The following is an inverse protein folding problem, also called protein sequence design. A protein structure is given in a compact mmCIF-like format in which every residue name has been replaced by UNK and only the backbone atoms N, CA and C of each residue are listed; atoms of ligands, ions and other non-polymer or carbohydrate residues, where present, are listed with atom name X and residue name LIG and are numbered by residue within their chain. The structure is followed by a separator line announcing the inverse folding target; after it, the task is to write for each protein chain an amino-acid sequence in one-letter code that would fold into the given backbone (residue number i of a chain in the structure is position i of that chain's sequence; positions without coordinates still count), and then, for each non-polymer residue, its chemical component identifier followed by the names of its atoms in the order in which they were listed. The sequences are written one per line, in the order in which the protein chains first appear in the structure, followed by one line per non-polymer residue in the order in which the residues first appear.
data_IF_354078321902
#
_entry.id   IF_354078321902
#
_cell.length_a   1.000
_cell.length_b   1.000
_cell.length_c   1.000
_cell.angle_alpha   90.00
_cell.angle_beta   90.00
_cell.angle_gamma   90.00
#
_symmetry.space_group_name_H-M   'P 1'
#
loop_
_entity.id
_entity.type
_entity.pdbx_description
1 polymer ?
#
# COMPACT_ATOMS: atom_id res chain seq x y z
N UNK A 1 -70.91 -18.54 -66.55
CA UNK A 1 -71.11 -18.91 -65.54
C UNK A 1 -69.27 -18.81 -64.49
N UNK A 2 -69.53 -18.16 -63.34
CA UNK A 2 -67.90 -18.05 -62.81
C UNK A 2 -67.63 -19.23 -62.20
N UNK A 3 -66.06 -19.73 -62.28
CA UNK A 3 -65.44 -21.27 -62.03
C UNK A 3 -65.27 -21.48 -60.54
N UNK A 4 -65.64 -22.55 -60.04
CA UNK A 4 -65.72 -23.24 -58.90
C UNK A 4 -64.46 -22.66 -58.09
N UNK A 5 -64.29 -21.78 -57.12
CA UNK A 5 -63.22 -21.61 -56.44
C UNK A 5 -62.59 -23.07 -55.17
N UNK A 6 -61.63 -23.43 -55.98
CA UNK A 6 -61.01 -24.98 -55.24
C UNK A 6 -60.43 -24.52 -54.18
N UNK A 7 -61.03 -24.40 -52.94
CA UNK A 7 -60.28 -24.39 -51.63
C UNK A 7 -59.09 -25.04 -51.53
N UNK A 8 -57.92 -25.23 -51.40
CA UNK A 8 -56.84 -25.96 -50.61
C UNK A 8 -57.35 -26.54 -49.72
N UNK A 9 -56.95 -27.59 -48.92
CA UNK A 9 -56.45 -28.04 -47.78
C UNK A 9 -55.48 -27.44 -47.16
N UNK A 10 -55.60 -27.39 -45.40
CA UNK A 10 -54.70 -27.39 -44.95
C UNK A 10 -53.28 -27.95 -45.15
N UNK A 11 -53.13 -29.54 -45.16
CA UNK A 11 -52.28 -30.12 -45.90
C UNK A 11 -52.09 -29.98 -47.09
N UNK A 12 -52.74 -29.96 -47.97
CA UNK A 12 -52.16 -29.25 -49.37
C UNK A 12 -51.50 -28.06 -49.64
N UNK A 13 -51.84 -27.14 -48.79
CA UNK A 13 -51.11 -25.82 -48.40
C UNK A 13 -49.64 -25.87 -47.96
N UNK A 14 -49.87 -26.99 -46.75
CA UNK A 14 -48.08 -26.97 -46.09
C UNK A 14 -47.46 -28.05 -46.81
N UNK A 15 -48.04 -29.03 -47.89
CA UNK A 15 -46.97 -30.24 -49.05
C UNK A 15 -46.85 -28.69 -50.20
N UNK A 16 -47.44 -27.94 -50.21
CA UNK A 16 -47.32 -27.09 -51.66
C UNK A 16 -46.49 -26.07 -51.27
N UNK A 17 -46.11 -25.85 -49.75
CA UNK A 17 -45.00 -24.77 -48.47
C UNK A 17 -43.86 -25.43 -48.85
N UNK A 18 -44.03 -26.72 -48.35
CA UNK A 18 -42.53 -27.43 -48.29
C UNK A 18 -41.96 -27.48 -50.01
N UNK A 19 -42.42 -28.05 -50.88
CA UNK A 19 -42.06 -28.22 -51.79
C UNK A 19 -41.33 -26.72 -52.61
N UNK A 20 -42.26 -25.90 -52.50
CA UNK A 20 -41.71 -24.48 -52.97
C UNK A 20 -40.79 -24.20 -51.46
N UNK A 21 -40.19 -24.47 -50.66
CA UNK A 21 -39.21 -23.83 -49.82
C UNK A 21 -38.14 -24.80 -50.00
N UNK A 22 -38.34 -26.10 -50.61
CA UNK A 22 -37.29 -26.90 -50.83
C UNK A 22 -36.71 -26.34 -52.43
N UNK A 23 -37.32 -25.92 -53.53
CA UNK A 23 -37.00 -25.63 -54.75
C UNK A 23 -36.13 -24.28 -54.43
N UNK A 24 -36.89 -23.21 -53.61
CA UNK A 24 -35.70 -22.11 -53.54
C UNK A 24 -34.80 -22.67 -52.76
N UNK A 25 -34.51 -23.34 -51.77
CA UNK A 25 -33.58 -23.88 -50.85
C UNK A 25 -32.25 -24.90 -51.84
N UNK A 26 -32.80 -25.57 -52.88
CA UNK A 26 -32.08 -25.87 -53.79
C UNK A 26 -31.15 -24.92 -54.92
N UNK A 27 -32.12 -23.93 -55.20
CA UNK A 27 -32.02 -23.13 -56.36
C UNK A 27 -30.44 -22.00 -55.26
N UNK A 28 -31.06 -21.47 -54.25
CA UNK A 28 -30.20 -20.17 -53.32
C UNK A 28 -29.18 -21.37 -52.46
N UNK A 29 -28.80 -22.88 -51.86
CA UNK A 29 -28.40 -23.37 -51.23
C UNK A 29 -27.34 -23.01 -50.77
N UNK A 30 -25.57 -22.20 -51.80
CA UNK A 30 -24.88 -21.94 -51.37
C UNK A 30 -24.86 -20.76 -50.78
N UNK A 31 -25.44 -19.64 -51.45
CA UNK A 31 -26.11 -18.17 -50.48
C UNK A 31 -26.36 -18.57 -49.15
N UNK A 32 -27.47 -19.20 -48.91
CA UNK A 32 -27.69 -19.43 -48.02
C UNK A 32 -26.98 -20.09 -46.93
N UNK A 33 -26.36 -20.95 -47.40
CA UNK A 33 -25.48 -21.29 -45.96
C UNK A 33 -24.23 -20.78 -46.17
N UNK A 34 -23.69 -20.19 -47.14
CA UNK A 34 -22.62 -18.65 -46.71
C UNK A 34 -23.14 -17.54 -45.58
N UNK A 35 -24.43 -17.48 -45.82
CA UNK A 35 -25.29 -16.43 -44.89
C UNK A 35 -24.87 -16.73 -43.56
N UNK A 36 -25.59 -18.13 -43.27
CA UNK A 36 -25.56 -18.84 -42.31
C UNK A 36 -24.57 -19.05 -41.39
N UNK A 37 -23.13 -19.02 -42.22
CA UNK A 37 -21.41 -19.34 -41.81
C UNK A 37 -21.14 -18.08 -41.52
N UNK A 38 -21.68 -16.84 -41.93
CA UNK A 38 -20.92 -15.20 -41.74
C UNK A 38 -21.73 -14.89 -40.12
N UNK A 39 -23.10 -15.23 -40.42
CA UNK A 39 -24.21 -14.95 -39.08
C UNK A 39 -23.47 -16.24 -37.69
N UNK A 40 -22.88 -17.16 -38.13
CA UNK A 40 -22.59 -17.92 -36.73
C UNK A 40 -20.85 -17.28 -36.34
N UNK A 41 -19.59 -16.98 -37.48
CA UNK A 41 -18.89 -16.61 -37.48
C UNK A 41 -18.64 -14.91 -36.82
N UNK A 42 -19.92 -14.00 -36.96
CA UNK A 42 -20.06 -12.87 -36.38
C UNK A 42 -20.69 -13.02 -34.74
N UNK A 43 -21.74 -14.31 -34.64
CA UNK A 43 -21.83 -14.32 -33.13
C UNK A 43 -20.76 -15.10 -32.96
N UNK A 44 -19.63 -15.96 -33.32
CA UNK A 44 -18.48 -16.40 -32.08
C UNK A 44 -17.78 -15.73 -32.31
N UNK A 45 -17.33 -14.23 -33.07
CA UNK A 45 -16.56 -13.13 -32.96
C UNK A 45 -16.83 -12.07 -31.66
N UNK A 46 -17.93 -11.85 -31.66
CA UNK A 46 -18.87 -11.00 -30.66
C UNK A 46 -18.73 -11.95 -29.25
N UNK A 47 -19.05 -13.66 -29.04
CA UNK A 47 -18.64 -14.04 -27.76
C UNK A 47 -16.99 -14.08 -27.28
N UNK A 48 -16.42 -13.85 -28.25
CA UNK A 48 -14.84 -14.27 -28.30
C UNK A 48 -14.76 -12.86 -27.28
N UNK A 49 -15.06 -11.47 -28.43
CA UNK A 49 -14.78 -10.41 -27.64
C UNK A 49 -15.34 -10.22 -26.32
N UNK A 50 -16.55 -10.92 -25.97
CA UNK A 50 -17.32 -10.49 -24.81
C UNK A 50 -16.47 -11.28 -23.70
N UNK A 51 -15.76 -12.42 -23.95
CA UNK A 51 -15.41 -13.48 -23.02
C UNK A 51 -13.86 -12.67 -22.54
N UNK A 52 -13.26 -11.96 -24.05
CA UNK A 52 -11.97 -11.64 -23.60
C UNK A 52 -11.87 -10.04 -23.01
N UNK A 53 -13.22 -9.12 -22.77
CA UNK A 53 -13.53 -8.55 -21.52
C UNK A 53 -13.66 -8.66 -20.25
N UNK A 54 -14.63 -9.73 -20.85
CA UNK A 54 -14.70 -10.18 -18.81
C UNK A 54 -13.52 -10.99 -18.48
N UNK A 55 -12.69 -11.42 -19.14
CA UNK A 55 -11.32 -11.77 -18.51
C UNK A 55 -10.28 -10.59 -17.91
N UNK A 56 -10.39 -9.43 -18.77
CA UNK A 56 -9.87 -8.50 -18.68
C UNK A 56 -10.04 -7.74 -17.39
N UNK A 57 -11.22 -7.42 -17.06
CA UNK A 57 -12.06 -7.15 -15.90
C UNK A 57 -11.64 -7.63 -14.80
N UNK A 58 -11.76 -9.44 -15.02
CA UNK A 58 -11.96 -9.83 -14.16
C UNK A 58 -9.95 -9.80 -13.33
N UNK A 59 -9.30 -9.77 -14.15
CA UNK A 59 -7.56 -9.53 -14.10
C UNK A 59 -7.57 -8.06 -13.14
N UNK A 60 -7.76 -7.10 -13.88
CA UNK A 60 -7.99 -5.79 -12.82
C UNK A 60 -8.63 -5.81 -11.79
N UNK A 61 -9.62 -6.53 -11.82
CA UNK A 61 -10.27 -6.44 -10.43
C UNK A 61 -9.15 -7.15 -9.19
N UNK A 62 -8.78 -8.11 -9.89
CA UNK A 62 -7.98 -9.56 -9.15
C UNK A 62 -6.46 -8.30 -8.11
N UNK A 63 -6.20 -7.78 -9.69
CA UNK A 63 -4.94 -7.07 -8.91
C UNK A 63 -5.32 -5.37 -8.15
N UNK A 64 -6.43 -4.72 -7.97
CA UNK A 64 -6.71 -4.13 -7.14
C UNK A 64 -6.89 -4.50 -5.94
N UNK A 65 -7.61 -5.54 -5.73
CA UNK A 65 -7.86 -6.30 -4.72
C UNK A 65 -6.46 -6.52 -4.03
N UNK A 66 -5.43 -7.33 -4.80
CA UNK A 66 -4.16 -7.53 -4.78
C UNK A 66 -3.56 -6.18 -4.01
N UNK A 67 -3.28 -5.25 -4.37
CA UNK A 67 -2.62 -3.92 -4.58
C UNK A 67 -3.73 -2.86 -2.92
N UNK A 68 -4.96 -3.47 -3.32
CA UNK A 68 -5.66 -3.23 -1.50
C UNK A 68 -4.84 -4.44 -0.40
N UNK A 69 -4.87 -5.07 -0.34
CA UNK A 69 -4.30 -5.92 0.78
C UNK A 69 -3.13 -5.47 1.12
N UNK A 70 -1.81 -5.62 0.05
CA UNK A 70 -0.60 -5.38 0.46
C UNK A 70 -0.57 -3.57 1.26
N UNK A 71 -1.64 -2.86 0.46
CA UNK A 71 -1.52 -1.50 1.02
C UNK A 71 -1.77 -1.72 2.99
N UNK A 72 -2.91 -2.23 2.92
CA UNK A 72 -3.57 -2.57 4.00
C UNK A 72 -2.48 -3.21 5.12
N UNK A 73 -1.52 -4.12 4.80
CA UNK A 73 -0.62 -4.97 5.47
C UNK A 73 0.42 -3.92 5.32
N UNK A 74 1.09 -3.29 4.59
CA UNK A 74 1.87 -2.19 4.86
C UNK A 74 1.54 -0.68 5.67
N UNK A 75 0.27 -0.55 5.92
CA UNK A 75 -0.23 0.16 7.03
C UNK A 75 -0.34 -0.17 8.05
N UNK A 76 -0.08 -1.62 8.20
CA UNK A 76 -0.31 -1.99 9.44
C UNK A 76 0.94 -2.23 10.36
N UNK A 77 1.98 -2.37 9.52
CA UNK A 77 3.52 -2.40 9.93
C UNK A 77 3.58 -0.95 10.46
N UNK A 78 3.45 -0.12 9.34
CA UNK A 78 3.86 1.00 9.72
C UNK A 78 3.07 1.90 11.20
N UNK A 79 2.31 1.36 11.68
CA UNK A 79 1.37 1.38 12.21
C UNK A 79 1.75 0.57 13.80
N UNK A 80 2.65 -0.42 13.54
CA UNK A 80 3.00 -1.07 13.99
C UNK A 80 4.69 -0.38 14.47
N UNK A 81 5.33 0.07 13.62
CA UNK A 81 6.32 0.39 14.00
C UNK A 81 6.40 1.78 14.39
N UNK A 82 5.34 2.48 14.07
CA UNK A 82 4.95 3.81 14.97
C UNK A 82 4.75 3.53 16.07
N UNK A 83 3.12 2.85 16.67
CA UNK A 83 3.60 2.42 17.89
C UNK A 83 5.12 1.52 18.89
N UNK A 84 5.80 0.97 18.40
CA UNK A 84 6.66 0.22 19.09
C UNK A 84 7.52 2.13 19.48
N UNK A 85 8.03 2.99 18.52
CA UNK A 85 8.63 4.15 18.24
C UNK A 85 7.96 5.08 19.79
N UNK A 86 6.61 4.89 19.65
CA UNK A 86 5.87 6.28 20.81
C UNK A 86 6.20 5.28 21.93
N UNK A 87 5.63 3.82 22.25
CA UNK A 87 6.32 2.94 23.54
C UNK A 87 7.65 3.19 24.19
N UNK A 88 8.04 3.69 23.07
CA UNK A 88 10.06 3.66 23.26
C UNK A 88 10.14 5.29 23.71
N UNK A 89 9.48 6.31 23.51
CA UNK A 89 9.96 7.07 23.83
C UNK A 89 8.94 7.70 24.88
N UNK A 90 8.46 6.70 25.32
CA UNK A 90 7.70 6.98 26.69
C UNK A 90 6.54 8.19 26.25
N UNK A 91 5.66 8.35 25.52
CA UNK A 91 4.80 9.11 24.95
C UNK A 91 5.52 10.51 24.25
N UNK A 92 6.75 10.93 24.66
CA UNK A 92 7.37 12.08 24.46
C UNK A 92 8.58 12.55 23.73
N UNK A 93 8.98 12.22 22.77
CA UNK A 93 10.70 12.94 22.97
C UNK A 93 11.54 13.44 23.79
N UNK A 94 10.96 14.43 24.10
CA UNK A 94 11.76 15.49 24.96
C UNK A 94 11.94 14.54 26.16
N UNK A 95 10.37 13.64 27.03
CA UNK A 95 11.02 12.92 28.46
C UNK A 95 11.66 11.99 27.73
N UNK A 96 11.63 11.45 26.66
CA UNK A 96 12.79 10.52 26.46
C UNK A 96 14.14 11.06 26.49
N UNK A 97 14.60 11.78 25.97
CA UNK A 97 16.24 12.88 26.03
C UNK A 97 16.58 13.20 27.56
N UNK A 98 15.12 13.29 27.98
CA UNK A 98 15.50 14.24 29.54
C UNK A 98 16.01 12.53 30.29
N UNK A 99 15.30 11.67 30.36
CA UNK A 99 15.40 10.63 30.99
C UNK A 99 16.92 9.89 30.12
N UNK A 100 16.92 9.74 29.63
CA UNK A 100 18.45 9.60 29.00
C UNK A 100 19.78 10.27 29.47
N UNK A 101 19.80 11.64 29.30
CA UNK A 101 20.54 12.52 29.96
C UNK A 101 20.89 12.16 31.72
N UNK A 102 19.24 12.11 32.32
CA UNK A 102 19.69 10.97 33.30
C UNK A 102 20.47 10.36 33.53
N UNK A 103 20.35 9.32 32.86
CA UNK A 103 21.02 8.02 32.95
C UNK A 103 22.56 8.28 32.86
N UNK A 104 22.65 9.76 31.66
CA UNK A 104 23.96 9.40 31.80
C UNK A 104 25.08 10.50 32.77
N UNK A 105 23.93 11.14 33.72
CA UNK A 105 24.67 11.94 34.85
C UNK A 105 25.18 10.74 36.27
N UNK A 106 23.79 9.76 36.45
CA UNK A 106 23.66 8.89 36.82
C UNK A 106 25.23 7.48 37.34
N UNK A 107 25.40 7.62 35.74
CA UNK A 107 26.93 6.34 35.12
C UNK A 107 27.93 7.57 35.57
N UNK A 108 28.09 8.68 35.42
CA UNK A 108 29.34 9.35 35.77
C UNK A 108 29.52 9.78 36.88
N UNK A 109 28.12 10.10 37.89
CA UNK A 109 28.46 10.27 39.60
C UNK A 109 28.99 9.17 40.30
N UNK A 110 29.31 8.81 39.74
CA UNK A 110 30.09 6.70 39.88
C UNK A 110 28.76 6.13 41.35
N UNK A 111 27.95 5.54 40.73
CA UNK A 111 27.51 4.52 41.63
C UNK A 111 26.99 3.36 40.80
N UNK A 112 27.82 2.37 40.25
CA UNK A 112 27.57 1.06 39.59
C UNK A 112 26.61 0.08 39.69
N UNK A 113 25.97 0.36 41.70
CA UNK A 113 25.07 -0.33 42.20
C UNK A 113 23.31 0.12 42.38
N UNK A 114 23.46 0.94 41.38
CA UNK A 114 21.64 1.51 41.07
C UNK A 114 21.81 0.80 39.80
N UNK A 115 20.72 -0.04 39.38
CA UNK A 115 20.38 -0.27 38.70
C UNK A 115 19.47 0.77 38.41
N UNK A 116 19.72 1.60 37.70
CA UNK A 116 18.99 2.87 37.09
C UNK A 116 18.35 2.02 36.46
N UNK A 117 16.54 2.31 36.31
CA UNK A 117 15.25 2.02 35.58
C UNK A 117 15.34 2.63 34.01
N UNK A 118 16.68 3.62 33.93
CA UNK A 118 16.72 4.25 32.34
C UNK A 118 17.46 3.69 31.30
N UNK A 119 17.38 3.74 30.47
CA UNK A 119 18.06 3.30 29.29
C UNK A 119 19.32 3.95 28.91
N UNK A 120 20.25 2.64 28.55
CA UNK A 120 21.43 3.28 28.07
C UNK A 120 21.62 4.02 26.96
N UNK A 121 22.59 5.41 26.45
CA UNK A 121 22.65 5.97 25.27
C UNK A 121 23.18 4.87 24.16
N UNK A 122 23.83 3.74 24.53
CA UNK A 122 24.30 2.99 23.57
C UNK A 122 22.97 1.89 23.25
N UNK A 123 22.23 1.79 24.05
CA UNK A 123 21.04 0.55 24.16
C UNK A 123 19.81 1.53 22.91
N UNK A 124 19.88 2.78 23.51
CA UNK A 124 18.81 3.69 22.52
C UNK A 124 19.21 3.84 21.24
N UNK A 125 20.92 4.16 21.13
CA UNK A 125 21.19 4.17 19.74
C UNK A 125 20.95 2.38 19.17
N UNK A 126 20.89 1.69 19.57
CA UNK A 126 20.77 -0.09 18.94
C UNK A 126 19.55 0.34 18.62
N UNK A 127 18.61 0.21 19.75
CA UNK A 127 17.24 -0.04 19.35
C UNK A 127 16.72 0.72 18.33
N UNK A 128 16.96 2.38 18.06
CA UNK A 128 16.77 3.62 16.94
C UNK A 128 17.09 3.06 15.94
N UNK A 129 18.28 2.50 15.60
CA UNK A 129 18.80 2.01 14.34
C UNK A 129 18.18 0.25 13.83
N UNK A 130 18.04 -0.38 15.05
CA UNK A 130 17.45 -1.14 14.43
C UNK A 130 15.52 -0.93 13.63
N UNK A 131 15.12 0.14 14.65
CA UNK A 131 13.41 0.21 13.94
C UNK A 131 14.11 1.39 13.03
N UNK A 132 15.15 1.91 12.12
CA UNK A 132 15.33 2.58 11.25
C UNK A 132 15.48 1.98 10.26
N UNK A 133 16.39 0.93 10.34
CA UNK A 133 16.45 0.00 8.97
C UNK A 133 15.46 -1.31 8.94
N UNK A 134 14.52 -1.24 9.86
CA UNK A 134 13.03 -2.05 9.73
C UNK A 134 12.28 -0.94 9.02
N UNK A 135 12.27 0.42 9.14
CA UNK A 135 11.32 1.54 8.62
C UNK A 135 11.95 1.47 6.52
N UNK A 136 13.02 1.35 6.33
CA UNK A 136 13.79 1.30 5.53
C UNK A 136 13.64 0.04 4.35
N UNK A 137 13.53 -0.88 4.98
CA UNK A 137 13.06 -2.37 4.47
C UNK A 137 11.29 -2.22 4.39
N UNK A 138 10.78 -1.48 4.73
CA UNK A 138 9.14 -1.54 4.73
C UNK A 138 9.19 0.02 3.51
N UNK A 139 9.74 0.89 3.50
CA UNK A 139 9.62 1.95 2.48
C UNK A 139 10.40 1.13 0.84
N UNK A 140 11.14 0.46 0.99
CA UNK A 140 12.12 -0.25 0.24
C UNK A 140 10.59 -1.05 -0.57
N UNK A 141 10.31 -2.20 0.39
CA UNK A 141 9.17 -3.24 -0.07
C UNK A 141 7.69 -2.11 -0.43
N UNK A 142 7.46 -1.37 -0.18
CA UNK A 142 6.17 -0.54 -0.11
C UNK A 142 6.68 0.07 -1.68
N UNK A 143 7.75 0.74 -2.11
CA UNK A 143 8.30 0.82 -3.60
C UNK A 143 8.28 0.45 -4.45
N UNK A 144 8.67 -0.93 -4.09
CA UNK A 144 8.72 -2.54 -5.24
C UNK A 144 7.14 -2.45 -5.49
N UNK A 145 5.89 -2.56 -4.64
CA UNK A 145 4.44 -2.31 -4.99
C UNK A 145 3.94 -1.33 -5.37
N UNK A 146 4.62 -0.18 -5.75
CA UNK A 146 4.30 0.73 -6.45
C UNK A 146 3.26 1.78 -5.55
N UNK A 147 3.09 1.69 -4.48
CA UNK A 147 2.28 2.35 -3.27
C UNK A 147 2.33 3.85 -3.02
N UNK A 148 2.02 4.72 -3.74
CA UNK A 148 2.66 5.76 -3.85
C UNK A 148 2.34 6.56 -2.27
N UNK A 149 1.26 6.58 -2.26
CA UNK A 149 0.08 7.08 -0.97
C UNK A 149 0.93 6.83 0.88
N UNK A 150 1.29 4.98 0.77
CA UNK A 150 1.70 4.39 1.83
C UNK A 150 3.43 4.82 1.62
N UNK A 151 4.03 4.66 0.74
CA UNK A 151 5.49 5.37 0.64
C UNK A 151 5.69 6.19 1.06
N UNK A 152 4.74 7.43 1.00
CA UNK A 152 5.18 8.69 1.26
C UNK A 152 4.89 8.96 2.85
N UNK A 153 3.88 8.27 2.89
CA UNK A 153 3.76 7.75 4.90
C UNK A 153 4.90 7.10 5.57
N UNK A 154 5.36 6.24 4.98
CA UNK A 154 6.87 4.99 5.56
C UNK A 154 8.14 6.41 5.49
N UNK A 155 8.25 6.97 4.48
CA UNK A 155 9.10 8.28 4.36
C UNK A 155 8.98 9.06 5.24
N UNK A 156 8.06 9.37 5.91
CA UNK A 156 7.92 10.18 7.31
C UNK A 156 8.53 9.88 8.33
N UNK A 157 8.04 8.54 8.30
CA UNK A 157 8.20 8.07 9.54
C UNK A 157 9.92 7.21 9.72
N UNK A 158 9.99 7.02 8.82
CA UNK A 158 11.59 7.01 8.01
C UNK A 158 12.41 8.72 8.84
N UNK A 159 12.26 9.36 8.14
CA UNK A 159 12.78 10.72 8.32
C UNK A 159 12.55 11.20 10.13
N UNK A 160 11.55 10.69 10.84
CA UNK A 160 11.24 11.20 12.26
C UNK A 160 12.24 9.94 13.23
N UNK A 161 12.03 8.80 12.57
CA UNK A 161 12.97 8.16 13.28
C UNK A 161 14.38 8.31 13.63
N UNK A 162 15.18 8.82 11.86
CA UNK A 162 16.39 9.29 11.87
C UNK A 162 16.21 10.56 12.56
N UNK A 163 15.74 11.15 12.70
CA UNK A 163 15.92 12.87 13.37
C UNK A 163 16.31 12.16 14.93
N UNK A 164 15.61 11.40 15.57
CA UNK A 164 15.53 11.12 17.16
C UNK A 164 17.03 10.27 16.89
N UNK A 165 17.05 9.31 16.05
CA UNK A 165 18.53 8.80 16.26
C UNK A 165 19.52 9.50 15.87
N UNK A 166 19.78 10.59 15.18
CA UNK A 166 20.76 11.64 14.71
C UNK A 166 20.84 12.47 15.99
N UNK A 167 19.71 12.87 17.16
CA UNK A 167 20.25 13.19 18.70
C UNK A 167 20.67 12.70 19.29
N UNK A 168 19.91 11.24 19.54
CA UNK A 168 21.16 10.28 20.16
C UNK A 168 22.49 10.06 19.96
N UNK A 169 23.00 10.16 18.38
CA UNK A 169 24.46 9.81 18.43
C UNK A 169 24.76 11.49 18.99
N UNK A 170 24.19 12.57 18.83
CA UNK A 170 25.01 13.80 19.12
C UNK A 170 24.52 14.19 20.66
N UNK A 171 23.82 12.88 21.44
CA UNK A 171 24.59 12.69 22.93
C UNK A 171 25.17 11.83 23.40
N UNK A 172 25.44 11.11 22.28
CA UNK A 172 26.85 10.36 23.01
C UNK A 172 27.98 11.21 22.42
N UNK A 173 28.20 12.05 21.27
CA UNK A 173 29.27 12.76 21.18
C UNK A 173 29.63 13.41 22.68
N UNK A 174 28.69 13.92 23.04
CA UNK A 174 28.84 15.07 24.10
C UNK A 174 29.73 14.26 25.25
N UNK A 175 29.09 13.34 25.62
CA UNK A 175 29.73 12.44 26.89
C UNK A 175 30.84 12.18 26.79
N UNK A 176 31.49 11.76 25.13
CA UNK A 176 32.28 11.22 24.71
C UNK A 176 33.36 12.84 25.12
N UNK A 177 33.05 13.84 24.96
CA UNK A 177 33.94 15.05 25.16
C UNK A 177 34.06 15.53 26.41
N UNK A 178 35.24 15.39 27.05
CA UNK A 178 35.74 15.84 28.13
C UNK A 178 36.08 17.14 28.24
N UNK A 179 35.53 18.42 27.48
CA UNK A 179 36.30 19.90 27.56
C UNK A 179 34.52 20.26 27.41
N UNK A 180 33.58 19.72 27.17
CA UNK A 180 32.31 20.37 27.05
C UNK A 180 31.71 20.19 28.27
N UNK A 181 30.93 21.49 29.05
CA UNK A 181 30.12 21.12 29.86
C UNK A 181 28.86 20.15 29.76
N UNK A 182 28.54 18.78 30.07
CA UNK A 182 27.76 18.45 29.79
C UNK A 182 25.92 19.19 29.90
N UNK A 183 26.26 19.99 30.86
CA UNK A 183 24.65 20.09 30.94
C UNK A 183 24.34 21.88 30.08
N UNK A 184 25.27 22.01 29.98
CA UNK A 184 25.26 23.24 28.89
C UNK A 184 25.12 22.89 26.89
N UNK A 185 25.90 21.83 27.19
CA UNK A 185 25.76 20.96 25.83
C UNK A 185 24.50 20.52 25.53
N UNK A 186 24.09 19.71 26.60
CA UNK A 186 22.57 19.19 26.42
C UNK A 186 21.34 20.08 26.37
N UNK A 187 21.41 21.53 26.86
CA UNK A 187 20.64 22.63 27.35
C UNK A 187 20.71 23.06 25.37
N UNK A 188 21.35 23.24 24.58
CA UNK A 188 22.24 23.96 23.60
C UNK A 188 21.14 22.34 22.39
N UNK A 189 21.50 21.47 22.58
CA UNK A 189 20.79 20.55 21.72
C UNK A 189 19.63 20.13 21.94
N UNK A 190 19.14 20.04 23.26
CA UNK A 190 17.43 20.13 23.39
C UNK A 190 16.60 21.07 22.62
N UNK A 191 17.01 22.69 22.32
CA UNK A 191 17.05 23.56 21.79
C UNK A 191 16.86 23.00 20.49
N UNK A 192 17.99 22.61 19.68
CA UNK A 192 17.83 22.13 18.41
C UNK A 192 16.96 20.99 17.98
N UNK A 193 16.92 20.29 18.94
CA UNK A 193 15.94 19.27 19.09
C UNK A 193 14.48 19.38 18.90
N UNK A 194 14.15 20.56 19.64
CA UNK A 194 12.90 21.19 19.79
C UNK A 194 12.67 21.86 18.14
N UNK A 195 13.17 22.38 17.71
CA UNK A 195 13.42 23.36 16.60
C UNK A 195 13.22 22.21 15.32
N UNK A 196 14.32 20.77 15.22
CA UNK A 196 14.35 20.02 14.28
C UNK A 196 13.17 19.14 14.47
N UNK A 197 12.48 19.37 15.54
CA UNK A 197 10.74 18.31 15.96
C UNK A 197 10.35 19.05 14.92
N UNK A 198 9.73 20.51 15.10
CA UNK A 198 8.71 21.43 14.52
C UNK A 198 9.35 21.45 13.19
N UNK A 199 10.31 21.28 12.36
CA UNK A 199 10.69 21.11 11.14
C UNK A 199 10.31 20.15 10.76
N UNK A 200 10.25 19.01 11.47
CA UNK A 200 9.54 17.35 11.09
C UNK A 200 8.05 17.62 10.87
N UNK A 201 7.48 18.37 12.67
CA UNK A 201 6.56 18.49 12.15
C UNK A 201 5.68 19.46 10.74
N UNK A 202 6.40 20.35 10.90
CA UNK A 202 5.99 21.63 10.04
C UNK A 202 5.73 21.00 7.89
N UNK A 203 6.98 19.87 7.93
CA UNK A 203 7.11 18.96 6.65
C UNK A 203 6.15 18.08 6.58
N UNK A 204 4.96 17.39 8.01
CA UNK A 204 4.26 16.77 7.34
C UNK A 204 3.59 15.82 8.25
N UNK A 205 3.89 15.76 9.82
CA UNK A 205 3.57 14.65 10.58
C UNK A 205 2.69 15.13 11.54
N UNK A 206 1.23 14.67 11.34
CA UNK A 206 0.37 14.34 12.90
C UNK A 206 1.34 14.40 14.12
N UNK A 207 0.86 15.15 15.24
CA UNK A 207 1.16 15.25 16.94
C UNK A 207 0.66 13.77 17.42
N UNK A 208 2.21 13.52 18.38
CA UNK A 208 1.99 13.20 19.19
C UNK A 208 1.10 13.26 19.75
N UNK A 209 -0.02 12.86 20.34
CA UNK A 209 -0.83 13.24 21.65
C UNK A 209 -0.11 13.46 22.49
N UNK A 210 0.25 14.95 23.50
CA UNK A 210 0.59 14.96 24.38
C UNK A 210 0.13 14.26 25.87
#
# INVERSE_FOLDING_TARGET
MPWPKVRKTLAQRRQENREKSARHYAKHRTRILASKKTARDLNAREAELYKSGTRHRSKEEEQERRLGTIGASSTAQMKQISNKLVKYLSGSASGFFDSLYQSCIDYNRSNPDNNSPNMSVQEAETTLTNLLTACYRLENEILQDELHMEYQKARVLTKRVKCILDCVYNMEMIIMDPDEDLEQAYHRRRLDFQKRQVQAWIDGAEPIPE
#
